data_IF_597925713569
#
_entry.id   IF_597925713569
#
_cell.length_a   1.000
_cell.length_b   1.000
_cell.length_c   1.000
_cell.angle_alpha   90.00
_cell.angle_beta   90.00
_cell.angle_gamma   90.00
#
_symmetry.space_group_name_H-M   'P 1'
#
loop_
_entity.id
_entity.type
_entity.pdbx_description
1 polymer ?
#
# COMPACT_ATOMS: atom_id res chain seq x y z
N UNK A 1 -31.05 3.98 -15.09
CA UNK A 1 -30.67 4.68 -16.29
C UNK A 1 -29.87 3.29 -17.00
N UNK A 2 -29.59 2.86 -18.27
CA UNK A 2 -29.05 2.28 -19.05
C UNK A 2 -27.87 2.49 -19.23
N UNK A 3 -26.43 2.09 -18.60
CA UNK A 3 -25.46 2.50 -18.38
C UNK A 3 -24.46 1.35 -19.89
N UNK A 4 -23.54 2.14 -20.15
CA UNK A 4 -23.09 1.95 -21.72
C UNK A 4 -22.27 0.38 -20.86
N UNK A 5 -22.24 -0.60 -21.45
CA UNK A 5 -21.26 -1.40 -21.30
C UNK A 5 -19.78 -1.25 -21.68
N UNK A 6 -19.06 -1.25 -20.59
CA UNK A 6 -17.87 -0.59 -21.44
C UNK A 6 -16.61 -1.64 -21.98
N UNK A 7 -15.99 -1.47 -23.10
CA UNK A 7 -15.30 -2.15 -23.95
C UNK A 7 -13.96 -1.94 -24.40
N UNK A 8 -12.66 -2.22 -24.23
CA UNK A 8 -11.30 -2.45 -24.52
C UNK A 8 -11.49 -1.10 -25.63
N UNK A 9 -10.57 0.40 -25.22
CA UNK A 9 -10.82 0.90 -26.53
C UNK A 9 -12.08 2.00 -27.11
N UNK A 10 -13.03 1.58 -26.61
CA UNK A 10 -14.22 2.71 -26.61
C UNK A 10 -14.40 3.30 -25.31
N UNK A 11 -14.58 4.55 -26.01
CA UNK A 11 -15.21 5.71 -24.97
C UNK A 11 -16.91 6.03 -24.96
N UNK A 12 -17.37 6.04 -23.47
CA UNK A 12 -18.54 6.81 -23.55
C UNK A 12 -18.94 8.21 -23.25
N UNK A 13 -19.53 9.33 -23.31
CA UNK A 13 -19.47 10.12 -22.50
C UNK A 13 -20.92 10.35 -22.20
N UNK A 14 -21.25 10.57 -21.03
CA UNK A 14 -22.57 10.85 -20.40
C UNK A 14 -22.54 12.09 -19.30
N UNK A 15 -23.92 13.37 -19.70
CA UNK A 15 -23.74 14.44 -19.16
C UNK A 15 -23.47 13.97 -17.79
N UNK A 16 -22.96 14.71 -17.36
CA UNK A 16 -22.73 15.27 -15.83
C UNK A 16 -24.22 14.99 -14.72
N UNK A 17 -24.89 14.46 -14.25
CA UNK A 17 -25.83 14.51 -13.46
C UNK A 17 -25.89 15.05 -12.50
N UNK A 18 -26.96 15.96 -12.08
CA UNK A 18 -27.33 17.08 -10.83
C UNK A 18 -27.01 15.97 -9.53
N UNK A 19 -26.31 16.91 -8.30
CA UNK A 19 -25.98 16.50 -7.25
C UNK A 19 -25.42 14.95 -7.26
N UNK A 20 -25.80 14.24 -6.27
CA UNK A 20 -25.08 13.11 -5.84
C UNK A 20 -25.73 11.93 -6.89
N UNK A 21 -26.39 12.19 -8.23
CA UNK A 21 -26.79 11.04 -8.74
C UNK A 21 -25.66 10.79 -9.80
N UNK A 22 -24.48 11.03 -9.87
CA UNK A 22 -23.28 10.66 -10.52
C UNK A 22 -23.05 9.30 -9.25
N UNK A 23 -22.93 9.43 -7.87
CA UNK A 23 -22.79 8.77 -7.23
C UNK A 23 -23.62 7.73 -7.19
N UNK A 24 -24.85 7.63 -7.31
CA UNK A 24 -25.78 6.73 -7.59
C UNK A 24 -25.65 6.03 -9.30
N UNK A 25 -25.03 6.53 -10.06
CA UNK A 25 -25.00 6.22 -11.33
C UNK A 25 -23.77 5.40 -11.17
N UNK A 26 -22.68 5.52 -10.60
CA UNK A 26 -21.67 4.88 -10.64
C UNK A 26 -21.58 3.95 -9.38
N UNK A 27 -22.32 3.55 -8.66
CA UNK A 27 -22.85 2.67 -7.61
C UNK A 27 -23.56 1.68 -8.48
N UNK A 28 -24.56 1.93 -9.46
CA UNK A 28 -24.98 0.97 -10.25
C UNK A 28 -24.06 0.38 -11.28
N UNK A 29 -23.35 1.06 -11.85
CA UNK A 29 -21.90 0.54 -12.84
C UNK A 29 -21.40 -0.62 -12.21
N UNK A 30 -20.82 -0.11 -10.63
CA UNK A 30 -20.11 -0.52 -10.01
C UNK A 30 -20.22 -2.05 -9.86
N UNK A 31 -21.74 -2.11 -8.77
CA UNK A 31 -22.18 -3.37 -8.62
C UNK A 31 -22.36 -4.35 -9.60
N UNK A 32 -22.98 -3.58 -10.83
CA UNK A 32 -22.36 -4.69 -12.60
C UNK A 32 -21.51 -5.38 -12.77
N UNK A 33 -20.34 -4.54 -12.89
CA UNK A 33 -19.44 -5.17 -13.24
C UNK A 33 -18.81 -5.74 -12.36
N UNK A 34 -18.72 -5.70 -10.84
CA UNK A 34 -18.79 -6.47 -9.43
C UNK A 34 -19.32 -7.99 -9.88
N UNK A 35 -20.80 -8.11 -10.23
CA UNK A 35 -21.69 -9.45 -10.64
C UNK A 35 -21.02 -9.75 -12.02
N UNK A 36 -20.22 -9.15 -12.75
CA UNK A 36 -19.43 -9.53 -14.22
C UNK A 36 -18.04 -10.19 -13.24
N UNK A 37 -17.69 -9.81 -12.38
CA UNK A 37 -16.47 -10.04 -11.69
C UNK A 37 -14.97 -9.23 -12.17
N UNK A 38 -15.75 -8.31 -12.35
CA UNK A 38 -14.71 -6.88 -12.64
C UNK A 38 -14.56 -5.87 -11.61
N UNK A 39 -13.40 -5.21 -11.24
CA UNK A 39 -13.07 -4.75 -10.17
C UNK A 39 -13.14 -3.27 -11.36
N UNK A 40 -14.07 -2.10 -10.65
CA UNK A 40 -14.13 -0.25 -11.26
C UNK A 40 -13.12 0.13 -10.71
N UNK A 41 -12.30 0.81 -11.44
CA UNK A 41 -11.42 2.04 -11.25
C UNK A 41 -12.34 2.94 -11.92
N UNK A 42 -12.50 4.55 -11.02
CA UNK A 42 -12.83 5.73 -11.06
C UNK A 42 -12.18 6.84 -11.13
N UNK A 43 -11.65 7.73 -11.79
CA UNK A 43 -10.67 8.58 -12.20
C UNK A 43 -11.36 9.89 -11.83
N UNK A 44 -11.05 10.56 -10.77
CA UNK A 44 -11.88 11.94 -10.77
C UNK A 44 -10.50 13.13 -10.96
N UNK A 45 -11.36 14.18 -11.04
CA UNK A 45 -10.53 15.73 -11.20
C UNK A 45 -9.90 15.84 -10.58
N UNK A 46 -9.98 15.92 -8.82
CA UNK A 46 -9.70 16.25 -7.84
C UNK A 46 -9.92 14.82 -6.34
N UNK A 47 -8.84 14.95 -5.73
CA UNK A 47 -9.48 14.64 -4.07
C UNK A 47 -10.44 14.72 -3.44
N UNK A 48 -11.02 16.17 -3.89
CA UNK A 48 -12.21 16.04 -3.22
C UNK A 48 -13.95 15.44 -3.84
N UNK A 49 -14.11 15.60 -4.98
CA UNK A 49 -14.73 14.79 -5.64
C UNK A 49 -14.49 12.77 -5.50
N UNK A 50 -13.03 12.90 -5.17
CA UNK A 50 -13.12 11.29 -5.09
C UNK A 50 -13.45 11.09 -3.63
N UNK A 51 -13.59 12.14 -2.84
CA UNK A 51 -13.76 11.56 -1.02
C UNK A 51 -15.14 11.73 -1.40
N UNK A 52 -15.65 12.76 -1.71
CA UNK A 52 -16.92 12.94 -1.86
C UNK A 52 -17.89 11.78 -2.60
N UNK A 53 -17.27 10.75 -3.62
CA UNK A 53 -17.97 10.13 -4.01
C UNK A 53 -17.71 8.66 -2.94
N UNK A 54 -16.78 8.60 -2.30
CA UNK A 54 -16.31 8.00 -1.47
C UNK A 54 -17.34 7.75 -0.34
N UNK A 55 -17.65 8.83 0.35
CA UNK A 55 -18.77 8.95 1.45
C UNK A 55 -20.59 8.88 0.69
N UNK A 56 -21.10 9.00 -0.63
CA UNK A 56 -21.90 9.27 -1.23
C UNK A 56 -22.42 7.73 -1.74
N UNK A 57 -21.17 7.07 -2.33
CA UNK A 57 -21.35 5.84 -2.99
C UNK A 57 -21.90 4.13 -1.73
N UNK A 58 -21.46 4.59 -0.28
CA UNK A 58 -21.61 3.80 0.54
C UNK A 58 -22.87 3.98 0.84
N UNK A 59 -23.42 5.00 0.42
CA UNK A 59 -25.51 4.95 0.49
C UNK A 59 -26.21 4.43 -0.21
N UNK A 60 -25.86 4.40 -1.84
CA UNK A 60 -26.14 4.07 -2.35
C UNK A 60 -26.03 2.34 -2.85
N UNK A 61 -24.87 1.73 -2.82
CA UNK A 61 -24.71 0.74 -2.74
C UNK A 61 -23.19 -0.09 -1.61
N UNK A 62 -23.92 -0.08 -0.72
CA UNK A 62 -23.68 -0.42 1.01
C UNK A 62 -22.85 -2.33 0.94
N UNK A 63 -23.05 -2.66 0.07
CA UNK A 63 -22.27 -3.94 -0.35
C UNK A 63 -20.84 -3.76 -1.07
N UNK A 64 -20.54 -2.99 -1.64
CA UNK A 64 -19.47 -2.59 -2.25
C UNK A 64 -18.24 -2.41 -1.47
N UNK A 65 -17.54 -2.78 -1.90
CA UNK A 65 -16.12 -2.64 -1.33
C UNK A 65 -15.41 -1.25 -2.09
N UNK A 66 -15.88 -0.12 -1.63
CA UNK A 66 -14.93 0.80 -2.45
C UNK A 66 -13.57 1.01 -1.29
N UNK A 67 -12.90 1.43 -2.36
CA UNK A 67 -11.16 2.63 -1.60
C UNK A 67 -10.77 3.58 -2.10
N UNK A 68 -10.15 4.30 -1.90
CA UNK A 68 -9.27 5.58 -2.34
C UNK A 68 -8.09 5.22 -2.36
N UNK A 69 -7.18 5.25 -3.24
CA UNK A 69 -5.93 5.43 -4.03
C UNK A 69 -4.92 6.66 -3.10
N UNK A 70 -4.68 6.56 -1.84
CA UNK A 70 -4.14 8.18 -1.20
C UNK A 70 -2.71 8.89 -1.82
N UNK A 71 -2.76 10.09 -1.63
CA UNK A 71 -1.81 10.51 -2.18
C UNK A 71 -1.31 10.43 -1.37
N UNK A 72 0.62 11.18 -1.38
CA UNK A 72 1.39 11.15 -0.72
C UNK A 72 1.32 12.31 0.36
N UNK A 73 0.36 13.52 -0.27
CA UNK A 73 0.10 14.62 0.32
C UNK A 73 1.47 15.65 0.62
N UNK A 74 2.51 14.91 -0.27
CA UNK A 74 3.41 16.15 -0.15
C UNK A 74 3.90 16.87 -1.54
N UNK A 75 4.39 17.80 -1.54
CA UNK A 75 4.65 18.72 -2.88
C UNK A 75 5.70 18.11 -4.05
N UNK A 76 5.34 17.66 -5.58
CA UNK A 76 6.49 17.10 -6.15
C UNK A 76 7.70 17.74 -6.27
N UNK A 77 8.43 16.88 -5.63
CA UNK A 77 10.28 16.96 -5.56
C UNK A 77 10.34 17.75 -3.92
N UNK A 78 9.35 17.59 -2.89
CA UNK A 78 9.50 17.91 -1.48
C UNK A 78 10.81 17.07 -1.12
N UNK A 79 11.46 18.11 0.43
CA UNK A 79 12.47 17.73 0.90
C UNK A 79 11.76 16.80 2.11
N UNK A 80 10.19 16.57 2.35
CA UNK A 80 9.47 15.40 3.45
C UNK A 80 9.47 14.12 2.46
N UNK A 81 9.40 13.25 3.45
CA UNK A 81 8.70 11.92 3.20
C UNK A 81 7.01 11.76 3.32
N UNK A 82 6.40 11.27 2.78
CA UNK A 82 5.15 10.76 3.37
C UNK A 82 4.90 10.63 4.50
N UNK A 83 3.88 10.75 5.42
CA UNK A 83 3.56 10.30 6.53
C UNK A 83 3.59 8.88 6.38
N UNK A 84 3.42 8.04 7.22
CA UNK A 84 3.93 6.56 7.37
C UNK A 84 2.42 6.04 7.58
N UNK A 85 1.43 6.60 7.86
CA UNK A 85 0.11 6.20 7.90
C UNK A 85 -0.60 6.04 6.13
N UNK A 86 0.08 7.04 5.52
CA UNK A 86 -0.45 7.07 3.99
C UNK A 86 0.57 6.06 3.19
N UNK A 87 1.36 6.06 3.85
CA UNK A 87 2.28 5.06 3.17
C UNK A 87 1.77 3.84 3.69
N UNK A 88 1.10 3.28 4.48
CA UNK A 88 0.51 2.09 5.10
C UNK A 88 -0.53 1.71 3.86
N UNK A 89 -1.62 3.05 4.47
CA UNK A 89 -2.82 3.15 3.24
C UNK A 89 -2.58 2.83 1.79
N UNK A 90 -1.58 2.89 1.16
CA UNK A 90 -1.68 3.36 -0.07
C UNK A 90 -0.86 1.81 -0.35
N UNK A 91 0.01 1.15 0.30
CA UNK A 91 0.29 -0.70 0.26
C UNK A 91 -1.03 -1.36 0.45
N UNK A 92 -1.50 -1.18 1.39
CA UNK A 92 -2.78 -2.05 1.84
C UNK A 92 -3.91 -1.32 0.36
N UNK A 93 -4.13 -0.62 0.00
CA UNK A 93 -4.78 -0.27 -1.55
C UNK A 93 -4.03 -0.94 -2.45
N UNK A 94 -2.71 -0.90 -2.64
CA UNK A 94 -2.55 -1.72 -3.86
C UNK A 94 -2.51 -3.39 -3.90
N UNK A 95 -2.75 -3.56 -2.64
CA UNK A 95 -2.74 -4.99 -2.30
C UNK A 95 -4.09 -5.24 -2.20
N UNK A 96 -4.46 -4.89 -2.26
CA UNK A 96 -6.59 -4.87 -1.91
C UNK A 96 -6.50 -5.06 -3.74
N UNK A 97 -6.11 -4.09 -4.20
CA UNK A 97 -6.37 -4.29 -5.77
C UNK A 97 -5.67 -5.53 -6.50
N UNK A 98 -4.58 -5.51 -6.11
CA UNK A 98 -3.89 -6.49 -6.76
C UNK A 98 -4.28 -8.20 -6.40
N UNK A 99 -5.43 -8.35 -5.18
CA UNK A 99 -6.12 -9.19 -4.98
C UNK A 99 -7.37 -9.30 -5.07
N UNK A 100 -7.90 -8.29 -5.77
CA UNK A 100 -8.68 -8.37 -6.87
C UNK A 100 -8.84 -9.57 -7.79
N UNK A 101 -7.58 -9.49 -8.82
CA UNK A 101 -7.37 -10.25 -9.60
C UNK A 101 -7.15 -11.57 -9.32
N UNK A 102 -6.56 -12.31 -7.98
CA UNK A 102 -6.18 -13.30 -8.10
C UNK A 102 -7.29 -13.78 -7.02
N UNK A 103 -8.24 -13.34 -6.43
CA UNK A 103 -9.00 -13.91 -5.35
C UNK A 103 -10.33 -13.14 -5.18
N UNK A 104 -11.06 -12.90 -6.29
CA UNK A 104 -11.92 -12.18 -5.93
C UNK A 104 -13.19 -12.08 -4.75
N UNK A 105 -13.26 -13.12 -4.08
CA UNK A 105 -14.36 -13.40 -3.10
C UNK A 105 -13.20 -12.99 -1.58
N UNK A 106 -12.02 -12.78 -1.63
CA UNK A 106 -11.22 -11.86 -0.15
C UNK A 106 -11.95 -11.26 -0.01
N UNK A 107 -12.40 -11.15 1.58
CA UNK A 107 -13.03 -10.07 2.06
C UNK A 107 -12.18 -8.55 2.16
N UNK A 108 -10.90 -8.86 1.81
CA UNK A 108 -10.58 -7.23 1.42
C UNK A 108 -10.33 -6.88 0.63
N UNK A 109 -10.70 -7.96 -0.63
CA UNK A 109 -10.50 -7.16 -1.88
C UNK A 109 -11.63 -6.20 -2.20
N UNK A 110 -10.99 -4.94 -3.08
CA UNK A 110 -11.56 -3.92 -3.49
C UNK A 110 -12.67 -4.59 -4.75
N UNK A 111 -13.97 -3.83 -5.09
CA UNK A 111 -14.64 -4.07 -5.84
C UNK A 111 -14.33 -2.67 -6.80
N UNK A 112 -14.73 -1.29 -6.13
CA UNK A 112 -14.40 -0.45 -6.59
C UNK A 112 -13.07 0.80 -6.05
N UNK A 113 -12.54 1.51 -6.53
CA UNK A 113 -11.13 1.93 -6.59
C UNK A 113 -11.07 3.68 -7.17
N UNK A 114 -11.39 4.59 -6.20
CA UNK A 114 -11.14 5.94 -6.44
C UNK A 114 -10.00 6.31 -6.33
N UNK A 115 -9.42 7.28 -7.34
CA UNK A 115 -8.71 7.64 -7.92
C UNK A 115 -8.34 9.10 -8.25
N UNK A 116 -7.80 9.89 -7.67
CA UNK A 116 -7.41 11.38 -8.16
C UNK A 116 -6.69 11.59 -9.13
N UNK A 117 -6.99 12.22 -10.04
CA UNK A 117 -6.04 12.42 -11.70
C UNK A 117 -4.59 12.53 -11.40
N UNK A 118 -4.65 13.61 -10.31
CA UNK A 118 -3.41 13.53 -9.95
C UNK A 118 -2.41 12.42 -9.12
N UNK A 119 -2.85 11.32 -8.64
CA UNK A 119 -2.58 10.33 -8.13
C UNK A 119 -2.56 9.56 -8.99
N UNK A 120 -2.96 9.37 -9.75
CA UNK A 120 -3.02 8.60 -10.73
C UNK A 120 -1.86 8.10 -11.62
N UNK A 121 -1.26 9.65 -11.71
CA UNK A 121 0.36 10.20 -12.33
C UNK A 121 1.89 9.52 -11.77
N UNK A 122 1.91 8.90 -10.74
CA UNK A 122 2.46 8.73 -9.57
C UNK A 122 2.95 7.53 -10.38
N UNK A 123 4.64 7.54 -10.83
CA UNK A 123 5.21 6.01 -10.50
C UNK A 123 5.37 5.30 -9.10
N UNK A 124 4.91 3.88 -9.38
CA UNK A 124 5.01 3.13 -8.32
C UNK A 124 5.76 2.33 -8.48
N UNK A 125 5.98 1.24 -7.35
CA UNK A 125 6.76 -0.04 -7.23
C UNK A 125 6.03 -1.16 -7.89
N UNK A 126 6.46 -1.69 -8.84
CA UNK A 126 5.83 -3.39 -9.56
C UNK A 126 5.19 -3.70 -8.97
N UNK A 127 3.84 -4.09 -9.36
CA UNK A 127 3.20 -5.18 -8.28
C UNK A 127 3.88 -6.84 -7.94
N UNK A 128 5.22 -7.11 -8.70
CA UNK A 128 5.97 -8.26 -8.06
C UNK A 128 7.22 -7.69 -6.88
N UNK A 129 7.43 -5.79 -6.91
CA UNK A 129 7.73 -6.12 -5.37
C UNK A 129 6.63 -6.18 -3.94
N UNK A 130 5.52 -5.61 -4.41
CA UNK A 130 4.21 -5.71 -3.47
C UNK A 130 4.38 -7.24 -2.76
N UNK A 131 4.50 -8.08 -4.06
CA UNK A 131 4.09 -9.65 -3.75
C UNK A 131 5.33 -9.91 -2.76
N UNK A 132 6.32 -9.90 -3.37
CA UNK A 132 7.56 -10.36 -3.00
C UNK A 132 8.01 -10.25 -1.71
N UNK A 133 7.45 -9.39 -0.92
CA UNK A 133 8.08 -8.70 0.18
C UNK A 133 6.55 -8.53 0.73
N UNK A 134 5.47 -9.23 0.73
CA UNK A 134 4.59 -9.95 1.38
C UNK A 134 4.62 -10.82 2.24
N UNK A 135 4.13 -10.90 3.31
CA UNK A 135 5.14 -12.19 4.27
C UNK A 135 3.49 -12.37 5.37
N UNK A 136 3.16 -13.65 5.66
CA UNK A 136 1.95 -13.66 6.41
C UNK A 136 2.61 -14.64 7.59
N UNK A 137 2.35 -14.71 8.29
CA UNK A 137 2.27 -15.69 9.53
C UNK A 137 0.95 -15.81 10.59
N UNK A 138 1.14 -17.10 10.86
CA UNK A 138 -0.15 -17.45 12.02
C UNK A 138 0.13 -18.08 13.46
N UNK A 139 -0.78 -18.06 14.65
CA UNK A 139 -0.69 -18.68 15.32
C UNK A 139 -0.74 -19.97 15.47
N UNK A 140 0.31 -20.77 16.32
CA UNK A 140 0.60 -22.01 16.07
C UNK A 140 1.48 -22.30 15.12
N UNK A 141 2.54 -21.27 14.45
CA UNK A 141 3.14 -21.53 13.48
C UNK A 141 4.73 -21.48 14.01
N UNK A 142 5.84 -22.13 13.93
CA UNK A 142 7.31 -21.62 14.21
C UNK A 142 7.44 -20.30 13.48
N UNK A 143 8.39 -19.69 14.34
CA UNK A 143 8.82 -18.23 14.31
C UNK A 143 10.25 -18.25 14.69
N UNK A 144 11.48 -17.75 13.67
CA UNK A 144 13.03 -17.79 14.17
C UNK A 144 13.00 -16.26 14.23
N UNK A 145 12.79 -15.78 15.62
CA UNK A 145 13.06 -14.32 15.95
C UNK A 145 13.74 -13.35 15.02
N UNK A 146 15.20 -13.67 15.09
CA UNK A 146 16.35 -13.83 14.33
C UNK A 146 16.10 -13.34 12.81
N UNK A 147 15.60 -14.35 12.14
CA UNK A 147 14.90 -14.54 11.06
C UNK A 147 14.35 -13.56 10.54
N UNK A 148 12.91 -13.15 11.52
CA UNK A 148 12.25 -12.43 11.30
C UNK A 148 12.64 -10.61 11.18
N UNK A 149 13.17 -10.85 12.40
CA UNK A 149 13.96 -9.56 12.75
C UNK A 149 14.62 -9.27 11.46
N UNK A 150 15.77 -9.88 9.93
CA UNK A 150 16.41 -10.02 9.51
C UNK A 150 15.30 -9.32 8.00
N UNK A 151 14.15 -10.15 8.12
CA UNK A 151 13.20 -10.07 7.15
C UNK A 151 12.59 -8.44 7.27
N UNK A 152 12.12 -7.94 8.66
CA UNK A 152 11.56 -6.98 8.80
C UNK A 152 12.47 -5.82 8.51
N UNK A 153 13.89 -5.35 8.82
CA UNK A 153 14.91 -4.58 8.18
C UNK A 153 15.24 -4.49 6.86
N UNK A 154 15.10 -5.96 6.26
CA UNK A 154 14.90 -5.87 4.72
C UNK A 154 13.83 -5.61 3.62
N UNK A 155 12.76 -5.68 4.76
CA UNK A 155 11.23 -5.29 4.19
C UNK A 155 11.44 -3.57 4.49
N UNK A 156 11.90 -3.34 5.19
CA UNK A 156 12.54 -1.26 5.84
C UNK A 156 11.61 -1.08 6.82
N UNK A 157 11.25 -2.13 7.59
CA UNK A 157 11.12 -1.43 8.95
C UNK A 157 12.04 -1.34 10.02
N UNK A 158 11.29 0.01 10.88
CA UNK A 158 12.46 0.40 11.50
C UNK A 158 12.43 -0.60 13.55
N UNK A 159 13.21 -0.86 13.61
CA UNK A 159 13.61 -1.50 14.73
C UNK A 159 13.90 -0.17 16.32
N UNK A 160 12.48 -0.31 16.67
CA UNK A 160 12.37 0.72 17.84
C UNK A 160 12.08 -0.26 19.35
N UNK A 161 12.58 0.89 20.14
CA UNK A 161 11.96 0.57 21.64
C UNK A 161 10.44 -0.16 22.10
N UNK A 162 9.38 1.36 21.70
CA UNK A 162 8.41 1.09 21.51
C UNK A 162 7.74 1.35 20.22
N UNK A 163 6.66 0.71 19.79
CA UNK A 163 5.86 0.99 18.23
C UNK A 163 4.82 1.49 18.46
N UNK A 164 4.45 2.26 17.90
CA UNK A 164 3.68 3.70 17.66
C UNK A 164 3.06 3.80 16.50
N UNK A 165 3.72 3.60 15.42
CA UNK A 165 3.40 4.06 13.83
C UNK A 165 3.61 2.33 13.11
N UNK A 166 2.66 2.76 12.13
CA UNK A 166 2.53 1.37 10.94
C UNK A 166 4.50 1.47 10.25
N UNK A 167 4.73 0.37 9.88
CA UNK A 167 6.65 0.14 9.97
C UNK A 167 7.46 -0.08 10.84
N UNK A 168 6.88 0.00 12.33
CA UNK A 168 7.98 -0.27 13.14
C UNK A 168 7.91 -1.34 14.10
N UNK A 169 8.90 -2.01 14.47
CA UNK A 169 8.77 -3.20 15.52
C UNK A 169 10.01 -3.33 16.46
N UNK A 170 9.32 -3.70 17.62
CA UNK A 170 10.23 -3.81 18.68
C UNK A 170 10.40 -5.49 19.37
N UNK A 171 11.18 -5.84 19.86
CA UNK A 171 11.28 -6.73 20.35
C UNK A 171 12.32 -7.21 22.07
N UNK A 172 11.06 -7.90 22.65
CA UNK A 172 11.27 -7.99 24.23
C UNK A 172 11.28 -9.30 24.78
N UNK A 173 12.29 -9.91 24.75
CA UNK A 173 12.52 -11.12 25.08
C UNK A 173 11.55 -12.20 24.15
N UNK A 174 10.64 -12.95 24.60
CA UNK A 174 9.25 -13.83 23.86
C UNK A 174 8.10 -12.96 22.97
N UNK A 175 8.40 -11.44 23.12
CA UNK A 175 7.74 -10.60 22.71
C UNK A 175 8.31 -9.72 21.28
N UNK A 176 7.18 -9.97 20.90
CA UNK A 176 7.53 -9.04 19.43
C UNK A 176 6.00 -8.17 19.17
N UNK A 177 6.72 -6.81 19.47
CA UNK A 177 5.60 -5.72 19.23
C UNK A 177 5.83 -5.34 17.59
N UNK A 178 4.91 -5.01 16.47
CA UNK A 178 4.96 -4.79 15.21
C UNK A 178 3.76 -4.12 14.70
N UNK A 179 4.01 -3.26 14.25
CA UNK A 179 2.89 -2.50 13.47
C UNK A 179 3.24 -2.50 11.46
N UNK A 180 2.32 -3.66 10.76
CA UNK A 180 2.22 -3.87 9.90
C UNK A 180 1.70 -2.45 8.81
N UNK A 181 2.74 -2.33 7.84
CA UNK A 181 2.06 -1.77 6.81
C UNK A 181 1.18 -2.09 6.39
N UNK A 182 -0.59 -1.60 6.18
CA UNK A 182 -1.73 -1.78 5.69
C UNK A 182 -2.51 -2.47 6.53
N UNK A 183 -1.93 -2.40 8.08
CA UNK A 183 -2.93 -2.53 9.49
C UNK A 183 -2.86 -1.69 9.57
N UNK A 184 -4.55 -1.60 10.09
CA UNK A 184 -4.98 -0.48 11.04
C UNK A 184 -4.47 -0.23 12.50
N UNK A 185 -4.33 -1.52 12.99
CA UNK A 185 -3.80 -1.61 14.71
C UNK A 185 -2.43 -2.17 14.65
N UNK A 186 -1.60 -2.14 15.47
CA UNK A 186 0.03 -3.16 15.74
C UNK A 186 -0.80 -4.51 16.94
N UNK A 187 0.27 -5.26 15.91
CA UNK A 187 -0.04 -6.62 16.98
C UNK A 187 1.23 -6.66 17.96
N UNK A 188 0.86 -7.45 19.08
CA UNK A 188 2.12 -7.94 20.09
C UNK A 188 1.83 -9.68 19.37
N UNK A 189 2.84 -10.03 19.13
CA UNK A 189 3.18 -11.63 19.14
C UNK A 189 3.72 -12.00 20.00
N UNK A 190 3.59 -13.59 20.85
CA UNK A 190 4.05 -14.01 21.90
C UNK A 190 4.71 -15.45 21.57
N UNK A 191 5.95 -15.55 21.80
CA UNK A 191 6.63 -17.11 21.24
C UNK A 191 7.09 -17.37 22.97
N UNK A 192 6.16 -18.99 22.34
CA UNK A 192 6.55 -20.04 23.59
C UNK A 192 7.79 -20.85 22.76
N UNK A 193 9.20 -20.76 23.02
CA UNK A 193 10.22 -21.01 22.50
C UNK A 193 10.18 -20.32 21.26
N UNK A 194 10.66 -21.12 20.10
CA UNK A 194 10.31 -21.08 18.39
C UNK A 194 8.67 -20.85 18.02
N UNK A 195 7.78 -21.10 18.54
CA UNK A 195 6.27 -21.51 18.33
C UNK A 195 5.96 -20.15 18.72
N UNK A 196 4.79 -19.42 17.98
CA UNK A 196 3.70 -18.64 17.71
C UNK A 196 2.77 -19.39 18.93
N UNK A 197 2.60 -18.71 20.23
CA UNK A 197 1.35 -19.16 21.43
C UNK A 197 0.37 -17.87 20.93
N UNK A 198 0.67 -17.03 20.77
CA UNK A 198 -0.78 -16.03 20.37
C UNK A 198 -0.39 -14.58 19.62
N UNK A 199 -1.22 -14.21 19.36
CA UNK A 199 -0.91 -12.96 18.73
C UNK A 199 -2.32 -12.02 19.09
N UNK A 200 -2.34 -10.63 19.27
CA UNK A 200 -3.15 -9.88 19.88
C UNK A 200 -2.98 -8.63 19.41
N UNK A 201 -3.90 -7.69 18.89
CA UNK A 201 -3.82 -6.45 18.83
C UNK A 201 -3.43 -6.12 19.72
N UNK A 202 -2.87 -4.24 20.04
CA UNK A 202 -2.91 -3.57 20.88
C UNK A 202 -2.92 -1.87 21.04
N UNK A 203 -3.11 -1.68 21.60
CA UNK A 203 -3.47 0.04 21.39
C UNK A 203 -1.95 0.76 22.01
N UNK A 204 -1.26 1.63 20.58
CA UNK A 204 -0.36 2.00 20.56
C UNK A 204 0.19 3.10 21.71
N UNK A 205 -1.03 3.75 21.98
CA UNK A 205 -0.92 4.66 23.08
C UNK A 205 -0.48 4.16 24.74
N UNK A 206 -1.34 3.27 24.95
CA UNK A 206 -1.52 2.65 26.39
C UNK A 206 -0.68 0.90 26.38
N UNK A 207 -0.17 1.14 24.97
CA UNK A 207 0.20 -0.61 25.34
C UNK A 207 0.22 -1.46 25.58
N UNK A 208 -1.23 -1.77 26.13
CA UNK A 208 -1.80 -2.80 26.26
C UNK A 208 -2.74 -3.73 24.95
N UNK A 209 -2.37 -4.80 25.55
CA UNK A 209 -3.04 -5.78 24.52
C UNK A 209 -4.64 -6.02 24.53
N UNK A 210 -5.44 -5.89 23.73
CA UNK A 210 -6.69 -6.25 22.94
C UNK A 210 -7.01 -7.51 22.55
N UNK A 211 -7.62 -7.79 21.57
CA UNK A 211 -8.24 -8.47 20.82
C UNK A 211 -7.31 -9.68 20.15
N UNK A 212 -7.58 -10.91 20.12
CA UNK A 212 -6.66 -12.62 19.84
C UNK A 212 -7.07 -12.03 18.45
N UNK A 213 -6.25 -11.96 17.76
CA UNK A 213 -6.63 -12.15 15.77
C UNK A 213 -5.24 -13.94 15.56
N UNK A 214 -5.82 -14.55 14.74
CA UNK A 214 -5.45 -15.90 13.64
C UNK A 214 -4.47 -15.62 13.12
N UNK A 215 -3.79 -14.68 12.79
CA UNK A 215 -2.74 -14.09 11.86
C UNK A 215 -2.21 -12.65 11.89
N UNK A 216 -0.67 -13.06 11.00
CA UNK A 216 -0.67 -11.49 10.65
C UNK A 216 0.08 -11.20 8.95
N UNK A 217 -0.59 -10.50 9.04
CA UNK A 217 0.08 -9.87 7.31
C UNK A 217 0.76 -8.89 7.34
N UNK A 218 1.97 -8.97 6.79
CA UNK A 218 2.71 -7.46 6.58
C UNK A 218 3.16 -7.52 5.03
N UNK A 219 2.64 -5.97 4.98
CA UNK A 219 3.53 -5.13 4.05
C UNK A 219 4.73 -5.03 3.75
N UNK A 220 5.43 -4.71 3.02
CA UNK A 220 6.90 -4.00 3.02
C UNK A 220 6.56 -2.33 3.66
N UNK A 221 7.64 -2.20 4.44
CA UNK A 221 7.78 -1.08 5.54
C UNK A 221 8.03 0.43 4.69
N UNK A 222 7.97 0.03 2.67
CA UNK A 222 8.40 1.58 2.27
C UNK A 222 7.79 1.07 0.77
N UNK A 223 7.52 2.09 0.10
CA UNK A 223 7.06 1.16 -1.43
C UNK A 223 8.68 1.54 -2.21
N UNK A 224 9.53 1.04 -1.89
CA UNK A 224 10.98 0.39 -2.31
C UNK A 224 11.83 -0.48 -1.46
N UNK A 225 12.75 -0.72 -2.01
CA UNK A 225 13.53 -1.50 -0.73
C UNK A 225 14.53 -1.47 -1.24
N UNK A 226 15.52 -1.54 0.06
CA UNK A 226 16.23 -0.95 0.70
C UNK A 226 17.59 -2.11 1.56
N UNK A 227 17.29 -3.15 0.75
CA UNK A 227 18.57 -4.75 0.58
C UNK A 227 19.66 -3.51 -0.10
N UNK A 228 20.56 -4.60 0.60
CA UNK A 228 21.81 -4.12 -0.24
C UNK A 228 22.01 -3.92 -2.03
N UNK A 229 20.94 -4.82 -2.39
CA UNK A 229 21.15 -5.18 -3.90
C UNK A 229 20.94 -3.93 -4.50
N UNK A 230 19.48 -3.35 -3.65
CA UNK A 230 19.09 -2.30 -4.20
C UNK A 230 19.23 -0.73 -4.41
N UNK A 231 20.11 -1.11 -2.71
CA UNK A 231 21.10 0.60 -2.69
C UNK A 231 22.07 0.26 -3.42
N UNK A 232 22.98 -0.63 -4.19
CA UNK A 232 23.61 -0.68 -4.92
C UNK A 232 22.91 -0.07 -6.45
N UNK A 233 21.91 -0.26 -6.68
CA UNK A 233 21.04 -0.04 -8.05
C UNK A 233 21.45 0.86 -7.97
N UNK A 234 20.67 1.62 -6.85
CA UNK A 234 19.95 2.93 -6.67
C UNK A 234 21.10 3.92 -7.14
N UNK A 235 22.31 3.64 -6.36
CA UNK A 235 23.65 4.46 -6.67
C UNK A 235 24.17 3.81 -7.55
N UNK A 236 24.10 3.18 -8.79
CA UNK A 236 24.52 2.90 -9.93
C UNK A 236 23.39 3.92 -10.84
N UNK A 237 22.75 3.77 -10.75
CA UNK A 237 21.33 4.27 -11.75
C UNK A 237 21.86 5.59 -11.68
N UNK A 238 21.95 6.21 -10.49
CA UNK A 238 22.18 7.46 -9.75
C UNK A 238 23.34 7.86 -10.75
N UNK A 239 24.62 7.38 -10.66
CA UNK A 239 25.31 7.85 -11.83
C UNK A 239 25.44 7.96 -13.29
N UNK A 240 24.51 6.89 -13.49
CA UNK A 240 24.03 6.79 -14.77
C UNK A 240 22.94 8.28 -15.12
N UNK A 241 22.23 8.80 -14.41
CA UNK A 241 20.54 9.06 -14.98
C UNK A 241 20.95 10.32 -14.91
N UNK A 242 21.59 10.88 -13.49
CA UNK A 242 22.12 12.30 -12.96
C UNK A 242 23.40 12.99 -12.90
N UNK A 243 23.24 14.25 -13.12
CA UNK A 243 24.88 14.76 -13.60
C UNK A 243 24.99 15.70 -12.69
N UNK A 244 26.24 16.03 -12.39
CA UNK A 244 27.25 16.35 -11.45
C UNK A 244 27.64 15.09 -10.49
N UNK A 245 28.17 15.96 -9.38
CA UNK A 245 29.54 15.07 -8.63
C UNK A 245 28.62 14.68 -7.54
N UNK A 246 27.97 13.00 -7.89
CA UNK A 246 26.81 12.15 -6.50
C UNK A 246 28.05 12.46 -5.17
N UNK A 247 28.77 12.76 -4.63
CA UNK A 247 29.38 12.88 -3.66
C UNK A 247 28.83 14.05 -2.83
N UNK A 248 28.93 15.31 -3.52
CA UNK A 248 27.73 16.42 -2.92
C UNK A 248 26.27 16.22 -2.82
N UNK A 249 25.78 14.63 -2.95
CA UNK A 249 24.21 14.81 -3.07
C UNK A 249 24.41 14.30 -1.35
N UNK A 250 23.61 14.83 -0.42
CA UNK A 250 23.61 13.88 0.71
C UNK A 250 22.31 12.56 0.18
N UNK A 251 21.78 12.80 -0.50
CA UNK A 251 20.63 11.59 -0.94
C UNK A 251 21.61 10.49 -1.39
N UNK A 252 22.52 10.53 -2.45
CA UNK A 252 23.48 9.61 -2.63
C UNK A 252 24.51 8.82 -1.62
N UNK A 253 24.81 9.69 -0.41
CA UNK A 253 25.83 9.92 0.30
C UNK A 253 25.28 8.36 1.46
N UNK A 254 24.02 8.90 1.61
CA UNK A 254 22.67 8.55 2.71
C UNK A 254 22.52 6.64 2.48
N UNK A 255 21.96 6.98 1.15
CA UNK A 255 21.52 5.45 0.47
C UNK A 255 22.88 4.26 0.45
N UNK A 256 23.76 4.88 0.25
CA UNK A 256 25.40 4.10 0.76
C UNK A 256 25.78 3.68 2.05
N UNK A 257 25.13 4.63 2.90
CA UNK A 257 25.50 4.55 4.13
C UNK A 257 23.78 3.78 4.79
N UNK A 258 22.55 3.57 4.09
CA UNK A 258 21.38 2.64 4.40
C UNK A 258 20.62 3.29 4.64
N UNK A 259 20.79 4.69 4.76
CA UNK A 259 19.60 5.76 5.21
C UNK A 259 18.94 6.45 4.57
N UNK A 260 17.56 5.89 4.32
CA UNK A 260 16.36 6.30 3.88
C UNK A 260 16.26 8.39 3.65
N UNK A 261 16.59 8.96 3.19
CA UNK A 261 16.95 10.46 3.25
C UNK A 261 15.17 10.87 3.49
N UNK A 262 14.65 11.94 3.72
CA UNK A 262 13.34 12.56 3.99
C UNK A 262 13.49 12.83 2.21
N UNK A 263 12.02 12.60 1.48
CA UNK A 263 11.95 12.99 0.01
C UNK A 263 12.54 11.93 -0.51
N UNK A 264 13.17 11.35 -0.10
CA UNK A 264 13.60 9.93 -1.48
C UNK A 264 12.83 9.00 -1.94
N UNK A 265 11.36 9.41 -2.19
CA UNK A 265 10.29 8.98 -2.26
C UNK A 265 10.34 9.06 -3.77
N UNK A 266 10.89 10.64 -4.51
CA UNK A 266 10.58 10.74 -5.27
C UNK A 266 11.63 10.64 -6.54
N UNK A 267 12.67 10.30 -6.15
CA UNK A 267 13.76 9.19 -6.53
C UNK A 267 13.17 7.32 -7.10
N UNK A 268 11.65 7.19 -6.38
CA UNK A 268 11.53 5.93 -6.65
C UNK A 268 12.18 4.93 -8.54
N UNK A 269 11.97 6.05 -9.59
CA UNK A 269 12.39 5.31 -10.44
C UNK A 269 14.33 4.74 -10.59
N UNK A 270 14.76 5.32 -9.93
CA UNK A 270 16.64 4.72 -9.17
C UNK A 270 16.44 3.18 -9.02
N UNK A 271 15.47 3.07 -7.68
CA UNK A 271 15.24 1.61 -7.01
C UNK A 271 14.80 0.43 -8.30
N UNK A 272 14.06 0.62 -9.00
CA UNK A 272 13.90 -0.35 -10.38
C UNK A 272 14.47 -0.04 -11.38
N UNK A 273 14.31 -1.03 -12.15
CA UNK A 273 14.67 -1.03 -13.91
C UNK A 273 13.61 -0.30 -14.34
N UNK A 274 12.39 -0.86 -13.98
CA UNK A 274 11.08 -0.14 -14.31
C UNK A 274 10.09 -0.69 -13.61
N UNK A 275 9.40 1.13 -13.69
CA UNK A 275 8.51 1.51 -12.52
C UNK A 275 7.38 1.32 -13.23
N UNK A 276 5.84 0.96 -11.78
CA UNK A 276 4.72 0.72 -12.33
C UNK A 276 4.13 2.39 -12.70
N UNK A 277 2.50 1.85 -12.72
CA UNK A 277 1.42 3.25 -12.19
C UNK A 277 0.52 2.47 -11.96
N UNK A 278 -0.34 2.93 -11.01
CA UNK A 278 -1.93 2.27 -10.88
C UNK A 278 -2.78 1.64 -11.67
N UNK A 279 -2.44 1.80 -12.92
CA UNK A 279 -3.21 1.19 -14.06
C UNK A 279 -2.45 -0.11 -14.53
N UNK A 280 -1.19 -0.58 -14.05
CA UNK A 280 -0.55 -1.93 -13.80
C UNK A 280 -1.19 -2.65 -13.35
N UNK A 281 -0.90 -2.01 -11.83
CA UNK A 281 -1.97 -2.86 -11.06
C UNK A 281 -3.43 -3.04 -11.27
N UNK A 282 -4.38 -2.16 -11.86
CA UNK A 282 -5.68 -2.79 -12.32
C UNK A 282 -5.73 -3.70 -13.38
N UNK A 283 -4.53 -3.94 -14.42
CA UNK A 283 -4.20 -4.61 -15.73
C UNK A 283 -4.42 -5.94 -15.12
N UNK A 284 -3.57 -5.98 -13.54
CA UNK A 284 -3.48 -7.63 -13.31
C UNK A 284 -4.72 -7.95 -12.86
N UNK A 285 -5.48 -7.13 -12.21
CA UNK A 285 -6.76 -7.50 -11.34
C UNK A 285 -7.74 -8.07 -12.73
N UNK A 286 -7.82 -7.32 -14.05
CA UNK A 286 -8.76 -7.89 -15.10
C UNK A 286 -7.91 -8.83 -15.98
N UNK A 287 -6.50 -9.53 -15.47
CA UNK A 287 -6.39 -10.80 -16.64
C UNK A 287 -6.37 -12.09 -16.10
N UNK A 288 -6.95 -11.39 -14.69
CA UNK A 288 -7.02 -13.33 -13.41
C UNK A 288 -8.46 -13.56 -13.59
#
# INVERSE_FOLDING_TARGET
MNLPVLHPGKRFTLPRPIGSADAVLLSQLAEREKAAGKLTAIVTADATDAQRLMDEMVFFAPGLRCVMFPDWETLPYDTFSPHQDLISERLATLWRIHHYGHQRQHPEAADVVLIPATTALYRLAPPSFLAGYTFEFKTKQKLDEAQLKSQLTLAGYNHVSQVVSPGEYAVRGGLIDLFPMGSPVPYRVDLFDDEIDSIRTFDPDSQRSLYPVPEVRLLPGREFPMDEAARARFRSRWRELLEGDPTKSRIYKDMGNGVATAGIEYYLPLFFEETATVFDYLDVAGSA
#
